data_IF_523744871190
#
_entry.id   IF_523744871190
#
_cell.length_a   1.000
_cell.length_b   1.000
_cell.length_c   1.000
_cell.angle_alpha   90.00
_cell.angle_beta   90.00
_cell.angle_gamma   90.00
#
_symmetry.space_group_name_H-M   'P 1'
#
loop_
_entity.id
_entity.type
_entity.pdbx_description
1 polymer ?
#
# COMPACT_ATOMS: atom_id res chain seq x y z
N UNK A 1 -25.83 0.42 15.94
CA UNK A 1 -26.25 -1.48 16.68
C UNK A 1 -24.38 -1.90 17.09
N UNK A 2 -23.83 -2.06 15.86
CA UNK A 2 -22.32 -2.82 15.74
C UNK A 2 -21.16 -2.08 16.72
N UNK A 3 -21.34 -0.17 17.08
CA UNK A 3 -19.99 0.45 17.84
C UNK A 3 -20.70 -0.14 19.32
N UNK A 4 -22.22 -0.25 19.71
CA UNK A 4 -22.43 -0.21 20.94
C UNK A 4 -22.18 -1.87 21.47
N UNK A 5 -22.11 -2.90 20.68
CA UNK A 5 -22.18 -4.01 20.65
C UNK A 5 -20.32 -4.45 21.01
N UNK A 6 -19.64 -3.80 19.98
CA UNK A 6 -18.18 -3.49 20.39
C UNK A 6 -18.04 -3.12 21.52
N UNK A 7 -18.21 -1.96 22.29
CA UNK A 7 -18.40 -1.09 23.46
C UNK A 7 -18.42 -2.16 24.41
N UNK A 8 -19.67 -2.82 24.47
CA UNK A 8 -19.88 -3.78 25.60
C UNK A 8 -19.01 -5.27 25.02
N UNK A 9 -18.64 -5.81 24.29
CA UNK A 9 -17.27 -6.29 24.68
C UNK A 9 -16.07 -5.79 24.95
N UNK A 10 -15.55 -4.73 24.71
CA UNK A 10 -14.51 -4.45 25.34
C UNK A 10 -14.72 -3.87 26.71
N UNK A 11 -15.92 -3.62 27.61
CA UNK A 11 -16.16 -3.22 28.76
C UNK A 11 -16.58 -4.61 29.71
N UNK A 12 -17.03 -6.38 29.04
CA UNK A 12 -16.88 -7.54 29.81
C UNK A 12 -15.71 -8.35 29.56
N UNK A 13 -14.71 -7.71 28.64
CA UNK A 13 -13.68 -8.86 28.54
C UNK A 13 -12.45 -7.65 28.41
N UNK A 14 -12.23 -6.99 29.34
CA UNK A 14 -10.93 -5.62 29.11
C UNK A 14 -9.61 -6.13 28.38
N UNK A 15 -9.50 -7.44 29.12
CA UNK A 15 -7.98 -7.86 29.07
C UNK A 15 -7.97 -8.73 27.78
N UNK A 16 -9.21 -8.85 26.68
CA UNK A 16 -9.46 -9.91 25.45
C UNK A 16 -8.82 -8.88 24.26
N UNK A 17 -8.24 -9.02 23.48
CA UNK A 17 -7.96 -8.09 22.27
C UNK A 17 -8.53 -8.55 21.52
N UNK A 18 -9.77 -9.52 21.52
CA UNK A 18 -10.95 -9.43 20.32
C UNK A 18 -11.66 -8.33 20.41
N UNK A 19 -12.15 -7.84 21.69
CA UNK A 19 -12.56 -6.38 22.10
C UNK A 19 -12.39 -5.47 21.18
N UNK A 20 -10.93 -5.15 21.15
CA UNK A 20 -10.75 -3.86 21.06
C UNK A 20 -10.70 -4.24 19.10
N UNK A 21 -10.39 -5.28 18.71
CA UNK A 21 -10.48 -5.52 17.55
C UNK A 21 -12.11 -5.28 16.68
N UNK A 22 -12.82 -5.90 17.76
CA UNK A 22 -14.29 -5.43 17.23
C UNK A 22 -14.46 -3.79 16.96
N UNK A 23 -13.60 -3.44 18.29
CA UNK A 23 -14.25 -1.79 18.44
C UNK A 23 -13.82 -1.00 17.47
N UNK A 24 -12.60 -1.64 16.44
CA UNK A 24 -11.49 -0.95 16.25
C UNK A 24 -11.91 -0.97 15.16
N UNK A 25 -12.76 -2.34 13.97
CA UNK A 25 -13.44 -2.48 12.72
C UNK A 25 -14.94 -1.79 13.20
N UNK A 26 -15.42 -1.60 13.72
CA UNK A 26 -16.56 -1.22 13.94
C UNK A 26 -16.31 0.85 13.56
N UNK A 27 -15.42 1.20 14.21
CA UNK A 27 -14.80 2.56 14.28
C UNK A 27 -14.41 2.81 12.69
N UNK A 28 -13.56 1.97 12.40
CA UNK A 28 -13.10 2.02 10.90
C UNK A 28 -14.60 1.96 10.02
N UNK A 29 -15.50 1.24 9.82
CA UNK A 29 -16.60 1.57 9.09
C UNK A 29 -17.67 3.12 9.39
N UNK A 30 -17.09 3.49 10.18
CA UNK A 30 -17.83 4.68 10.70
C UNK A 30 -16.75 5.68 9.91
N UNK A 31 -15.88 5.43 9.83
CA UNK A 31 -14.90 6.45 8.82
C UNK A 31 -14.00 7.32 9.87
N UNK A 32 -14.14 6.43 10.95
CA UNK A 32 -13.53 6.90 12.55
C UNK A 32 -11.56 6.57 12.69
N UNK A 33 -10.76 6.74 11.38
CA UNK A 33 -10.13 5.96 11.62
C UNK A 33 -9.09 6.28 12.85
N UNK A 34 -8.98 7.59 13.63
CA UNK A 34 -8.10 7.76 14.78
C UNK A 34 -8.65 6.60 15.87
N UNK A 35 -9.68 6.73 15.91
CA UNK A 35 -10.13 5.28 17.37
C UNK A 35 -10.05 4.41 16.29
N UNK A 36 -9.96 3.95 15.35
CA UNK A 36 -9.83 2.45 14.85
C UNK A 36 -8.48 2.44 15.08
N UNK A 37 -7.96 2.88 14.94
CA UNK A 37 -6.28 2.84 14.91
C UNK A 37 -5.85 2.41 16.74
N UNK A 38 -5.82 3.24 17.27
CA UNK A 38 -5.68 3.54 18.84
C UNK A 38 -6.24 1.67 19.37
N UNK A 39 -7.62 1.03 18.95
CA UNK A 39 -7.87 0.07 18.95
C UNK A 39 -6.86 -0.82 18.80
N UNK A 40 -6.63 -0.92 17.42
CA UNK A 40 -5.93 -2.14 16.81
C UNK A 40 -4.56 -2.18 17.31
N UNK A 41 -4.06 -1.01 18.13
CA UNK A 41 -2.88 -1.05 18.56
C UNK A 41 -3.32 -1.55 20.24
N UNK A 42 -4.43 -1.46 20.71
CA UNK A 42 -4.53 -1.86 22.33
C UNK A 42 -5.06 -3.21 22.13
N UNK A 43 -5.04 -3.26 20.96
CA UNK A 43 -5.60 -5.38 20.70
C UNK A 43 -4.00 -5.74 20.40
N UNK A 44 -3.01 -5.43 19.76
CA UNK A 44 -1.67 -5.88 19.69
C UNK A 44 -0.78 -5.91 20.82
N UNK A 45 -0.78 -4.76 21.65
CA UNK A 45 -0.53 -4.58 22.96
C UNK A 45 -0.58 -5.91 23.52
N UNK A 46 -1.69 -6.55 23.69
CA UNK A 46 -2.16 -7.48 24.59
C UNK A 46 -2.33 -8.66 23.77
N UNK A 47 -2.58 -8.95 22.69
CA UNK A 47 -2.21 -10.58 21.84
C UNK A 47 -1.33 -9.92 20.69
N UNK A 48 -0.06 -9.78 20.24
CA UNK A 48 0.65 -9.89 19.15
C UNK A 48 0.15 -10.54 18.15
N UNK A 49 -0.84 -11.64 18.25
CA UNK A 49 -1.44 -12.54 17.17
C UNK A 49 -2.94 -11.68 16.66
N UNK A 50 -3.39 -10.99 17.79
CA UNK A 50 -4.94 -10.59 17.52
C UNK A 50 -5.30 -10.36 16.57
N UNK A 51 -4.50 -9.61 15.31
CA UNK A 51 -4.92 -9.59 14.05
C UNK A 51 -4.54 -10.60 12.88
N UNK A 52 -4.09 -11.47 13.10
CA UNK A 52 -3.37 -12.53 12.29
C UNK A 52 -4.49 -13.69 11.58
N UNK A 53 -5.93 -13.41 12.07
CA UNK A 53 -6.87 -13.75 11.71
C UNK A 53 -7.45 -13.11 10.35
N UNK A 54 -7.42 -13.79 8.65
CA UNK A 54 -7.11 -13.79 7.87
C UNK A 54 -8.21 -12.40 7.56
N UNK A 55 -9.40 -12.37 7.41
CA UNK A 55 -10.60 -11.92 7.17
C UNK A 55 -10.55 -10.21 8.23
N UNK A 56 -10.18 -10.20 9.36
CA UNK A 56 -10.55 -8.77 10.63
C UNK A 56 -9.28 -8.35 9.94
N UNK A 57 -8.17 -9.25 10.13
CA UNK A 57 -6.67 -8.66 10.36
C UNK A 57 -6.22 -8.16 8.68
N UNK A 58 -7.13 -8.48 7.63
CA UNK A 58 -6.59 -7.71 6.32
C UNK A 58 -7.28 -6.24 6.31
N UNK A 59 -8.91 -6.37 7.06
CA UNK A 59 -9.80 -5.41 6.84
C UNK A 59 -8.93 -3.83 8.05
N UNK A 60 -8.39 -4.82 8.96
CA UNK A 60 -7.59 -3.82 10.41
C UNK A 60 -6.28 -3.18 9.25
N UNK A 61 -5.59 -3.97 8.65
CA UNK A 61 -4.68 -3.66 7.66
C UNK A 61 -4.92 -2.51 7.14
N UNK A 62 -6.51 -2.43 6.12
CA UNK A 62 -6.35 -1.69 5.34
C UNK A 62 -6.75 -0.07 5.94
N UNK A 63 -7.80 -0.20 7.25
CA UNK A 63 -8.25 0.57 7.75
C UNK A 63 -6.84 1.42 8.64
N UNK A 64 -5.58 0.88 8.61
CA UNK A 64 -4.68 1.20 9.41
C UNK A 64 -3.76 1.78 8.25
N UNK A 65 -3.75 1.27 7.12
CA UNK A 65 -3.38 2.16 6.07
C UNK A 65 -3.38 3.38 5.45
N UNK A 66 -5.13 3.55 5.38
CA UNK A 66 -6.10 4.54 5.14
C UNK A 66 -5.38 5.59 6.18
N UNK A 67 -5.30 4.88 7.88
CA UNK A 67 -5.03 5.84 8.62
C UNK A 67 -3.09 6.42 8.68
N UNK A 68 -2.49 6.19 7.68
CA UNK A 68 -1.58 6.59 7.82
C UNK A 68 -0.29 5.66 8.60
N UNK A 69 -1.00 4.45 9.52
CA UNK A 69 -0.06 3.46 10.39
C UNK A 69 0.43 2.38 9.60
N UNK A 70 1.27 2.86 8.31
CA UNK A 70 1.72 2.05 7.54
C UNK A 70 2.53 0.70 8.18
N UNK A 71 3.19 1.14 9.00
CA UNK A 71 3.96 0.31 9.72
C UNK A 71 3.72 -0.50 10.27
N UNK A 72 1.96 -0.35 10.99
CA UNK A 72 1.46 -1.42 11.63
C UNK A 72 0.74 -2.49 10.45
N UNK A 73 0.19 -1.65 9.37
CA UNK A 73 -0.58 -2.52 8.52
C UNK A 73 1.10 -3.46 7.50
N UNK A 74 2.03 -2.78 7.46
CA UNK A 74 3.10 -4.05 6.71
C UNK A 74 3.06 -5.18 8.09
N UNK A 75 2.99 -4.87 8.98
CA UNK A 75 3.37 -6.12 10.23
C UNK A 75 2.18 -6.93 9.94
N UNK A 76 0.50 -6.58 10.12
CA UNK A 76 -0.24 -7.26 10.30
C UNK A 76 -0.57 -7.96 8.84
N UNK A 77 -0.18 -7.17 7.69
CA UNK A 77 -0.17 -8.00 5.99
C UNK A 77 0.23 -9.35 6.13
N UNK A 78 1.99 -8.83 6.40
CA UNK A 78 2.62 -9.98 6.18
C UNK A 78 2.18 -11.03 7.35
N UNK A 79 1.89 -10.88 8.36
CA UNK A 79 0.97 -12.18 9.23
C UNK A 79 -0.29 -13.16 8.50
N UNK A 80 -0.99 -12.11 7.97
CA UNK A 80 -2.51 -12.64 7.47
C UNK A 80 -1.64 -13.07 6.08
N UNK A 81 -1.00 -12.61 5.01
CA UNK A 81 -0.69 -13.38 4.28
C UNK A 81 -0.11 -14.55 4.25
N UNK A 82 0.46 -14.70 5.36
CA UNK A 82 1.29 -15.99 6.08
C UNK A 82 -0.19 -17.42 5.79
N UNK A 83 -1.07 -16.49 6.47
CA UNK A 83 -1.55 -17.87 6.81
C UNK A 83 -3.27 -17.95 5.57
N UNK A 84 -3.22 -16.91 4.98
CA UNK A 84 -4.25 -17.01 3.63
C UNK A 84 -3.80 -18.23 3.21
N UNK A 85 -4.95 -18.77 2.15
CA UNK A 85 -4.66 -20.01 0.92
C UNK A 85 -4.28 -18.89 -0.34
N UNK A 86 -3.61 -19.58 -1.22
CA UNK A 86 -3.73 -18.88 -2.39
C UNK A 86 -5.20 -18.55 -2.96
N UNK A 87 -5.04 -17.57 -3.55
CA UNK A 87 -6.61 -17.27 -4.28
C UNK A 87 -6.33 -15.97 -4.29
N UNK A 88 -7.78 -15.31 -4.73
CA UNK A 88 -8.30 -13.83 -5.39
C UNK A 88 -7.80 -12.65 -3.65
N UNK A 89 -8.25 -12.69 -3.27
CA UNK A 89 -8.17 -12.19 -1.59
C UNK A 89 -6.81 -12.26 -1.55
N UNK A 90 -6.34 -12.95 -1.49
CA UNK A 90 -4.52 -12.71 -1.05
C UNK A 90 -3.57 -11.96 -2.44
N UNK A 91 -4.32 -12.62 -3.48
CA UNK A 91 -3.55 -11.27 -4.23
C UNK A 91 -3.69 -10.11 -4.35
N UNK A 92 -5.37 -9.41 -3.63
CA UNK A 92 -5.36 -8.29 -3.97
C UNK A 92 -4.75 -7.83 -2.60
N UNK A 93 -4.62 -8.33 -1.52
CA UNK A 93 -3.96 -8.21 -0.31
C UNK A 93 -1.99 -7.73 -0.72
N UNK A 94 -1.84 -8.82 -1.66
CA UNK A 94 -0.17 -8.24 -1.78
C UNK A 94 -0.20 -7.13 -2.46
N UNK A 95 -1.29 -6.67 -3.47
CA UNK A 95 -0.88 -5.17 -4.03
C UNK A 95 -0.97 -4.21 -2.80
N UNK A 96 -2.20 -4.61 -2.12
CA UNK A 96 -1.63 -3.48 -0.89
C UNK A 96 -0.51 -3.60 -0.13
N UNK A 97 -0.21 -4.64 0.11
CA UNK A 97 0.76 -4.78 0.99
C UNK A 97 2.22 -3.71 0.10
N UNK A 98 2.32 -4.52 -1.38
CA UNK A 98 3.66 -3.34 -1.56
C UNK A 98 3.20 -1.88 -2.04
N UNK A 99 2.00 -1.89 -1.66
CA UNK A 99 1.56 0.27 -1.26
C UNK A 99 2.13 0.41 -0.05
N UNK A 100 1.89 -0.39 0.67
CA UNK A 100 2.66 0.28 1.81
C UNK A 100 3.58 -0.07 2.48
N UNK A 101 4.28 -0.93 1.87
CA UNK A 101 6.04 -1.34 1.21
C UNK A 101 6.33 -0.02 1.07
N UNK A 102 6.30 0.06 0.03
CA UNK A 102 6.73 1.50 -1.07
C UNK A 102 6.62 2.42 -0.40
N UNK A 103 5.63 2.73 0.59
CA UNK A 103 5.57 3.94 1.41
C UNK A 103 5.84 4.03 2.58
N UNK A 104 6.53 2.66 3.25
CA UNK A 104 8.09 2.73 4.53
C UNK A 104 9.11 3.05 3.59
N UNK A 105 9.39 3.29 2.51
CA UNK A 105 9.96 3.72 2.03
C UNK A 105 11.94 2.91 1.43
N UNK A 106 12.55 3.67 1.07
CA UNK A 106 13.96 2.36 0.33
C UNK A 106 14.08 1.09 0.83
N UNK A 107 14.06 1.15 2.54
CA UNK A 107 14.76 -0.35 2.98
C UNK A 107 13.94 -0.96 3.04
N UNK A 108 12.62 -0.93 1.94
CA UNK A 108 11.28 -2.35 2.06
C UNK A 108 11.17 -2.32 0.72
N UNK A 109 12.08 -1.30 -0.24
CA UNK A 109 12.00 -1.78 -2.34
C UNK A 109 11.73 -3.15 -2.89
N UNK A 110 12.97 -3.65 -2.04
CA UNK A 110 12.77 -5.45 -2.40
C UNK A 110 11.32 -6.16 -1.99
N UNK A 111 11.08 -6.05 -0.97
CA UNK A 111 10.35 -6.89 -0.41
C UNK A 111 8.93 -6.18 -1.37
N UNK A 112 8.25 -4.56 -1.46
CA UNK A 112 7.68 -4.17 -2.44
C UNK A 112 7.51 -4.90 -3.94
N UNK A 113 8.48 -4.93 -4.47
CA UNK A 113 8.72 -5.78 -5.42
C UNK A 113 8.59 -7.30 -5.86
N UNK A 114 9.15 -7.83 -4.64
CA UNK A 114 8.67 -9.40 -4.49
C UNK A 114 6.41 -9.12 -4.54
N UNK A 115 6.27 -8.32 -3.12
CA UNK A 115 4.84 -8.48 -3.09
C UNK A 115 3.66 -7.90 -4.38
N UNK A 116 4.31 -7.11 -5.23
CA UNK A 116 3.90 -6.65 -6.10
C UNK A 116 3.75 -7.73 -7.81
N UNK A 117 4.98 -8.77 -7.75
CA UNK A 117 5.27 -10.03 -8.52
C UNK A 117 4.35 -10.87 -8.15
N UNK A 118 3.86 -11.09 -6.49
CA UNK A 118 2.81 -12.00 -6.01
C UNK A 118 1.31 -11.42 -6.43
N UNK A 119 1.23 -10.44 -6.56
CA UNK A 119 0.28 -9.63 -6.65
C UNK A 119 -0.61 -10.35 -8.13
N UNK A 120 0.89 -9.86 -9.43
CA UNK A 120 0.43 -10.78 -10.60
C UNK A 120 0.98 -11.71 -11.12
N UNK A 121 1.21 -12.68 -9.97
CA UNK A 121 1.93 -13.47 -10.51
C UNK A 121 0.72 -14.68 -11.37
N UNK A 122 -0.40 -14.58 -11.47
CA UNK A 122 -1.39 -15.53 -12.10
C UNK A 122 -2.58 -14.00 -12.93
N UNK A 123 -2.60 -13.07 -12.18
CA UNK A 123 -3.65 -12.08 -12.90
C UNK A 123 -2.88 -10.57 -13.28
N UNK A 124 -2.20 -11.19 -14.28
CA UNK A 124 -1.20 -10.29 -15.59
C UNK A 124 -1.99 -8.98 -15.60
N UNK A 125 -3.22 -8.68 -15.00
CA UNK A 125 -3.99 -7.42 -15.70
C UNK A 125 -4.81 -6.32 -14.23
N UNK A 126 -4.36 -6.99 -13.07
CA UNK A 126 -4.23 -5.82 -11.67
C UNK A 126 -3.20 -4.19 -12.44
N UNK A 127 -4.18 -3.24 -12.42
CA UNK A 127 -3.54 -2.03 -13.18
C UNK A 127 -2.78 -1.44 -11.73
N UNK A 128 -3.37 -1.79 -10.39
CA UNK A 128 -2.38 -1.30 -8.87
C UNK A 128 -1.52 -1.45 -9.16
N UNK A 129 -1.38 -3.12 -8.90
CA UNK A 129 -0.68 -3.66 -8.80
C UNK A 129 0.44 -3.59 -10.05
N UNK A 130 0.51 -3.14 -11.26
CA UNK A 130 1.21 -2.73 -12.15
C UNK A 130 1.70 -1.71 -12.30
N UNK A 131 1.12 -0.56 -11.82
CA UNK A 131 1.50 0.75 -11.84
C UNK A 131 2.33 0.52 -10.74
N UNK A 132 2.60 0.45 -9.41
CA UNK A 132 3.05 0.38 -8.46
C UNK A 132 4.53 -0.76 -8.60
N UNK A 133 4.16 -2.04 -9.08
CA UNK A 133 5.76 -2.96 -9.61
C UNK A 133 6.68 -2.01 -10.31
N UNK A 134 5.56 -1.04 -11.45
CA UNK A 134 6.56 -0.45 -12.53
C UNK A 134 7.82 0.83 -11.67
N UNK A 135 6.54 1.41 -10.55
CA UNK A 135 7.43 2.58 -9.64
C UNK A 135 8.81 1.99 -9.01
N UNK A 136 8.44 0.60 -7.95
CA UNK A 136 9.31 -0.13 -7.75
C UNK A 136 10.24 -0.62 -8.14
N UNK A 137 9.95 -1.32 -9.88
CA UNK A 137 11.52 -1.30 -10.58
C UNK A 137 12.08 -0.12 -11.12
N UNK A 138 11.27 0.76 -11.33
CA UNK A 138 12.45 2.57 -11.96
C UNK A 138 13.39 2.55 -11.00
N UNK A 139 12.73 2.71 -9.36
CA UNK A 139 13.44 2.92 -8.40
C UNK A 139 14.54 2.24 -7.84
N UNK A 140 14.24 0.79 -8.46
CA UNK A 140 15.59 -0.02 -8.32
C UNK A 140 16.87 -0.34 -9.41
N UNK A 141 15.97 0.80 -10.94
CA UNK A 141 16.93 0.29 -11.71
C UNK A 141 17.99 1.47 -11.87
N UNK A 142 17.44 2.89 -10.99
CA UNK A 142 18.30 4.16 -10.47
C UNK A 142 19.55 3.70 -9.58
N UNK A 143 19.27 2.82 -8.94
CA UNK A 143 20.18 1.91 -7.72
C UNK A 143 21.04 0.65 -8.53
N UNK A 144 21.37 0.66 -9.79
CA UNK A 144 21.21 -0.85 -10.38
C UNK A 144 21.66 -0.14 -11.74
N UNK A 145 22.83 0.01 -12.50
CA UNK A 145 23.02 -0.16 -14.06
C UNK A 145 22.71 -0.62 -15.24
N UNK A 146 21.66 -1.50 -14.37
CA UNK A 146 20.99 -2.62 -15.25
C UNK A 146 19.69 -3.52 -15.29
N UNK A 147 18.97 -2.55 -14.27
CA UNK A 147 17.35 -3.06 -13.93
C UNK A 147 16.57 -2.37 -15.57
N UNK A 148 16.12 -3.27 -16.37
CA UNK A 148 15.74 -2.86 -17.90
C UNK A 148 14.36 -2.21 -17.67
N UNK A 149 13.89 -2.27 -18.73
CA UNK A 149 12.42 -2.07 -19.64
C UNK A 149 11.45 -2.74 -19.21
N UNK A 150 11.25 -3.18 -18.32
CA UNK A 150 10.16 -4.05 -17.72
C UNK A 150 9.34 -3.38 -17.32
N UNK A 151 9.45 -2.48 -16.34
CA UNK A 151 9.06 -0.61 -15.73
C UNK A 151 7.96 0.17 -16.88
N UNK A 152 8.47 0.15 -18.23
CA UNK A 152 7.87 0.95 -19.31
C UNK A 152 6.98 -0.34 -19.34
N UNK A 153 7.04 -1.22 -19.93
CA UNK A 153 5.94 -2.09 -20.33
C UNK A 153 4.85 -1.88 -19.65
N UNK A 154 4.74 -2.20 -18.02
CA UNK A 154 3.77 -2.11 -17.27
C UNK A 154 3.06 -0.90 -17.00
N UNK A 155 4.40 0.45 -16.61
CA UNK A 155 3.92 1.48 -16.88
C UNK A 155 2.70 2.11 -18.36
N UNK A 156 3.50 1.68 -19.31
CA UNK A 156 2.90 1.56 -20.79
C UNK A 156 1.16 1.06 -20.75
N UNK A 157 1.21 -0.42 -20.20
CA UNK A 157 -0.18 -0.97 -20.17
C UNK A 157 -1.08 -0.47 -19.31
N UNK A 158 -0.23 -0.08 -18.23
CA UNK A 158 -1.45 0.82 -16.94
C UNK A 158 -2.30 1.88 -17.74
N UNK A 159 -1.04 2.95 -18.39
CA UNK A 159 -1.44 4.14 -19.04
C UNK A 159 -2.75 3.76 -20.37
N UNK A 160 -2.43 2.50 -20.96
CA UNK A 160 -3.70 2.63 -22.19
C UNK A 160 -4.63 2.83 -21.73
N UNK A 161 -4.94 2.13 -20.39
CA UNK A 161 -6.48 1.76 -20.15
C UNK A 161 -6.95 3.29 -19.88
N UNK A 162 -6.26 4.45 -19.84
CA UNK A 162 -7.36 6.00 -20.03
C UNK A 162 -8.03 6.08 -18.38
N UNK A 163 -7.48 4.97 -17.58
CA UNK A 163 -8.01 5.59 -16.28
C UNK A 163 -6.90 5.77 -15.05
N UNK A 164 -5.91 6.32 -15.55
CA UNK A 164 -4.67 6.37 -14.53
C UNK A 164 -5.13 7.32 -13.56
N UNK A 165 -5.61 8.57 -13.34
CA UNK A 165 -5.94 9.29 -12.71
C UNK A 165 -7.12 9.05 -11.30
N UNK A 166 -8.10 8.06 -11.79
CA UNK A 166 -9.34 7.55 -11.23
C UNK A 166 -8.64 6.17 -10.06
N UNK A 167 -7.69 5.47 -10.84
CA UNK A 167 -7.25 4.54 -10.45
C UNK A 167 -6.16 5.19 -9.16
N UNK A 168 -5.19 6.03 -9.43
CA UNK A 168 -4.55 6.63 -8.76
C UNK A 168 -5.12 7.35 -7.20
N UNK A 169 -6.19 8.10 -7.40
CA UNK A 169 -7.10 8.57 -6.55
C UNK A 169 -7.87 7.58 -5.51
N UNK A 170 -7.74 6.62 -6.18
CA UNK A 170 -8.61 5.31 -5.39
C UNK A 170 -7.62 4.42 -4.39
N UNK A 171 -5.90 4.86 -4.80
CA UNK A 171 -5.06 4.47 -3.54
C UNK A 171 -4.82 4.78 -2.47
N UNK A 172 -4.67 4.46 -1.44
CA UNK A 172 -4.55 4.98 -0.14
C UNK A 172 -3.18 5.16 0.50
N UNK A 173 -2.50 5.60 -0.52
CA UNK A 173 -1.04 6.21 -0.29
C UNK A 173 -0.55 7.74 0.12
N UNK A 174 0.20 8.38 0.60
CA UNK A 174 0.53 9.64 0.27
C UNK A 174 0.46 10.79 -1.37
N UNK A 175 0.04 11.57 -1.29
CA UNK A 175 0.11 12.11 -2.47
C UNK A 175 1.78 11.97 -3.42
N UNK A 176 2.61 12.12 -2.60
CA UNK A 176 4.15 12.37 -3.25
C UNK A 176 4.22 10.62 -3.97
N UNK A 177 3.57 9.55 -3.34
CA UNK A 177 3.65 8.07 -4.11
C UNK A 177 2.56 8.35 -4.62
N UNK A 178 1.53 8.95 -5.18
CA UNK A 178 0.41 8.95 -6.23
C UNK A 178 1.34 10.19 -7.33
N UNK A 179 2.08 10.70 -6.81
CA UNK A 179 2.58 11.82 -7.96
C UNK A 179 4.08 10.54 -8.73
N UNK A 180 4.37 9.92 -7.96
CA UNK A 180 5.50 9.39 -8.62
C UNK A 180 5.37 8.36 -9.95
N UNK A 181 3.86 7.68 -9.01
CA UNK A 181 3.18 6.71 -10.10
C UNK A 181 2.97 7.44 -11.55
N UNK A 182 2.42 8.61 -10.50
CA UNK A 182 2.02 9.57 -12.38
C UNK A 182 3.21 9.53 -13.40
N UNK A 183 4.21 9.75 -12.76
CA UNK A 183 5.08 9.82 -13.17
C UNK A 183 6.05 9.39 -14.13
N UNK A 184 5.78 8.07 -13.57
CA UNK A 184 6.55 6.76 -14.20
C UNK A 184 5.82 6.16 -15.70
N UNK A 185 4.12 6.71 -15.37
CA UNK A 185 3.29 6.44 -16.10
C UNK A 185 3.45 7.35 -17.62
N UNK A 186 3.72 8.30 -17.37
CA UNK A 186 4.47 9.78 -18.15
C UNK A 186 5.14 9.46 -18.91
N UNK A 187 6.06 9.25 -18.23
CA UNK A 187 7.53 9.06 -18.36
C UNK A 187 7.63 7.58 -19.71
N UNK A 188 7.23 6.89 -19.03
CA UNK A 188 6.89 5.72 -20.07
C UNK A 188 6.08 5.66 -21.61
N UNK A 189 5.66 7.09 -21.23
CA UNK A 189 4.50 7.24 -22.56
C UNK A 189 5.36 8.20 -23.20
N UNK A 190 6.23 8.70 -22.99
CA UNK A 190 6.86 9.63 -23.89
C UNK A 190 7.00 11.27 -23.44
N UNK A 191 5.81 11.30 -22.22
CA UNK A 191 5.68 12.79 -22.38
C UNK A 191 7.03 13.32 -21.61
N UNK A 192 8.12 13.74 -21.22
CA UNK A 192 9.20 13.85 -20.29
C UNK A 192 8.94 15.03 -19.47
N UNK A 193 8.23 16.03 -20.05
CA UNK A 193 8.16 17.50 -19.51
C UNK A 193 6.70 17.08 -18.27
N UNK A 194 6.05 16.62 -18.39
CA UNK A 194 5.26 15.95 -17.48
C UNK A 194 5.50 15.01 -16.63
N UNK A 195 5.96 14.31 -17.02
CA UNK A 195 6.87 13.55 -15.90
C UNK A 195 7.74 13.79 -15.26
N UNK A 196 8.58 14.96 -15.54
CA UNK A 196 9.16 15.58 -15.06
C UNK A 196 8.56 16.37 -13.58
N UNK A 197 7.63 17.51 -14.05
CA UNK A 197 6.69 17.88 -13.03
C UNK A 197 5.84 17.24 -12.20
N UNK A 198 5.56 15.91 -12.47
CA UNK A 198 5.10 14.75 -11.95
C UNK A 198 6.08 14.54 -10.74
N UNK A 199 7.21 14.29 -11.13
CA UNK A 199 8.47 14.19 -10.23
C UNK A 199 8.88 15.08 -9.07
N UNK A 200 8.98 16.45 -9.63
CA UNK A 200 8.56 17.54 -8.43
C UNK A 200 7.54 17.36 -7.30
N UNK A 201 6.32 17.29 -7.65
CA UNK A 201 5.93 16.95 -6.85
C UNK A 201 5.68 15.39 -6.23
N UNK A 202 6.64 14.61 -6.37
CA UNK A 202 6.64 13.67 -5.42
C UNK A 202 7.77 13.97 -4.70
N UNK A 203 8.80 15.12 -5.02
CA UNK A 203 9.61 15.16 -3.77
C UNK A 203 9.43 15.52 -2.29
N UNK A 204 8.15 14.42 -1.24
CA UNK A 204 8.27 14.74 -0.36
C UNK A 204 8.39 13.37 0.39
N UNK A 205 8.90 13.05 1.59
CA UNK A 205 9.20 11.81 2.64
C UNK A 205 9.81 11.01 1.94
N UNK A 206 10.13 9.75 1.92
CA UNK A 206 11.04 8.79 2.38
C UNK A 206 11.96 8.48 0.86
N UNK A 207 11.25 9.21 -0.38
CA UNK A 207 11.65 9.18 -1.69
C UNK A 207 12.28 10.67 -2.37
N UNK A 208 11.98 11.50 -1.69
CA UNK A 208 12.56 12.77 -2.21
C UNK A 208 13.13 12.96 -2.81
N UNK A 209 14.75 12.73 -2.52
CA UNK A 209 16.24 12.77 -2.77
C UNK A 209 15.76 11.50 -4.50
N UNK A 210 15.52 10.73 -4.40
CA UNK A 210 14.97 9.86 -5.23
C UNK A 210 14.13 10.31 -6.58
N UNK A 211 13.16 11.23 -5.60
CA UNK A 211 12.11 11.98 -6.86
C UNK A 211 13.05 13.20 -7.74
N UNK A 212 13.51 13.74 -6.90
CA UNK A 212 14.77 15.19 -7.28
C UNK A 212 15.48 14.43 -8.39
N UNK A 213 16.01 13.70 -8.29
CA UNK A 213 17.48 13.05 -9.03
C UNK A 213 16.59 12.44 -10.61
N UNK A 214 15.46 11.86 -10.56
CA UNK A 214 14.52 11.31 -11.43
C UNK A 214 13.67 12.65 -12.06
N UNK A 215 13.45 13.92 -11.60
CA UNK A 215 12.96 15.11 -12.35
C UNK A 215 14.22 15.34 -12.96
N UNK A 216 15.45 16.06 -12.78
CA UNK A 216 16.90 16.44 -13.22
C UNK A 216 17.16 15.15 -14.39
N UNK A 217 17.16 13.93 -14.27
CA UNK A 217 17.34 13.50 -15.54
C UNK A 217 16.48 13.10 -16.71
N UNK A 218 15.35 14.04 -16.63
CA UNK A 218 14.41 14.56 -17.61
C UNK A 218 14.40 15.82 -17.98
N UNK A 219 15.54 16.35 -17.13
CA UNK A 219 15.88 17.96 -18.45
C UNK A 219 16.51 18.01 -19.72
#
# INVERSE_FOLDING_TARGET
QARQAADAAVRRLPERALGYVLRGLAAGQGGDLAPAIADFEAALERDPASLDEPLDGARAAELLARGGRHDLAARVLGRVLGRMREGGGRRSLYALYGDVLLTLGPARLSDAVRAYREALRTAAHDPRAGIGLALALRRQAAATDGAGDEWRVLARRVAARGRLDALLNSIDVPESERAARRAVALEASGDRAAARNAWLQAEHGPWAAQAHAAAEALE
#
